data_IF_264506318136
#
_entry.id   IF_264506318136
#
_cell.length_a   1.000
_cell.length_b   1.000
_cell.length_c   1.000
_cell.angle_alpha   90.00
_cell.angle_beta   90.00
_cell.angle_gamma   90.00
#
_symmetry.space_group_name_H-M   'P 1'
#
loop_
_entity.id
_entity.type
_entity.pdbx_description
1 polymer ?
#
# COMPACT_ATOMS: atom_id res chain seq x y z
N UNK A 1 14.21 -3.74 -2.86
CA UNK A 1 14.12 -3.14 -2.04
C UNK A 1 13.07 -1.83 -1.93
N UNK A 2 12.05 -2.02 -0.95
CA UNK A 2 11.05 -0.73 -1.27
C UNK A 2 11.15 0.39 0.57
N UNK A 3 12.54 0.03 0.66
CA UNK A 3 13.23 1.15 1.58
C UNK A 3 13.86 2.05 1.02
N UNK A 4 13.73 3.54 1.55
CA UNK A 4 14.29 4.62 1.00
C UNK A 4 15.96 4.70 2.40
N UNK A 5 16.89 4.17 2.34
CA UNK A 5 17.66 4.24 3.04
C UNK A 5 18.07 5.41 3.91
N UNK A 6 17.28 5.23 5.06
CA UNK A 6 17.13 6.31 6.22
C UNK A 6 18.85 6.66 6.68
N UNK A 7 18.92 7.91 6.83
CA UNK A 7 20.40 8.35 7.85
C UNK A 7 20.02 9.20 8.67
N UNK A 8 20.88 8.63 9.50
CA UNK A 8 20.29 9.95 11.04
C UNK A 8 22.31 10.53 11.44
N UNK A 9 21.78 11.91 11.74
CA UNK A 9 23.40 12.43 12.42
C UNK A 9 24.06 11.49 13.26
N UNK A 10 23.77 10.33 13.53
CA UNK A 10 23.81 9.38 14.71
C UNK A 10 23.75 7.81 14.40
N UNK A 11 24.71 7.73 13.22
CA UNK A 11 24.19 6.50 12.86
C UNK A 11 24.90 5.17 13.42
N UNK A 12 25.61 5.46 14.81
CA UNK A 12 26.50 5.08 15.41
C UNK A 12 25.23 4.32 16.21
N UNK A 13 24.34 4.58 16.39
CA UNK A 13 23.03 4.12 17.79
C UNK A 13 22.28 2.95 16.81
N UNK A 14 22.01 1.93 17.42
CA UNK A 14 21.45 1.09 16.79
C UNK A 14 19.94 1.34 16.63
N UNK A 15 18.98 0.83 15.95
CA UNK A 15 17.76 0.48 15.57
C UNK A 15 17.01 -0.51 16.36
N UNK A 16 16.20 -0.55 16.89
CA UNK A 16 15.76 -1.47 18.40
C UNK A 16 14.21 -1.21 17.75
N UNK A 17 13.71 -2.83 17.15
CA UNK A 17 12.04 -3.10 16.90
C UNK A 17 11.18 -2.38 17.43
N UNK A 18 10.43 -1.53 17.53
CA UNK A 18 9.42 -1.06 18.49
C UNK A 18 9.49 0.43 19.40
N UNK A 19 11.21 0.41 19.18
CA UNK A 19 11.50 1.68 19.66
C UNK A 19 11.29 3.15 18.99
N UNK A 20 10.64 4.11 19.51
CA UNK A 20 10.53 5.54 18.67
C UNK A 20 12.05 5.91 18.50
N UNK A 21 12.00 6.65 17.43
CA UNK A 21 12.95 7.00 17.39
C UNK A 21 13.89 8.46 18.30
N UNK A 22 14.77 8.71 18.82
CA UNK A 22 15.64 9.61 19.66
C UNK A 22 16.12 10.68 19.22
N UNK A 23 16.04 10.64 18.02
CA UNK A 23 16.85 12.01 16.83
C UNK A 23 15.90 12.71 15.65
N UNK A 24 15.52 13.48 15.47
CA UNK A 24 15.38 14.16 14.29
C UNK A 24 16.18 13.45 13.13
N UNK A 25 15.15 12.89 12.31
CA UNK A 25 15.62 11.93 10.96
C UNK A 25 15.19 12.71 9.63
N UNK A 26 15.94 12.66 8.99
CA UNK A 26 15.83 12.41 7.61
C UNK A 26 15.56 11.28 6.60
N UNK A 27 14.78 11.89 5.50
CA UNK A 27 14.48 10.56 4.21
C UNK A 27 14.77 11.52 2.88
N UNK A 28 16.31 11.22 2.29
CA UNK A 28 16.61 11.92 1.29
C UNK A 28 17.00 13.48 1.67
N UNK A 29 16.17 14.32 0.74
CA UNK A 29 16.04 15.88 0.78
C UNK A 29 15.51 16.26 2.11
N UNK A 30 14.08 15.40 2.88
CA UNK A 30 13.31 15.50 3.78
C UNK A 30 13.80 15.32 5.20
N UNK A 31 14.07 16.29 5.59
CA UNK A 31 13.98 16.71 7.39
C UNK A 31 12.62 16.63 7.67
N UNK A 32 12.58 15.96 8.80
CA UNK A 32 11.16 15.99 9.23
C UNK A 32 10.64 16.95 10.54
N UNK A 33 12.20 16.90 11.22
CA UNK A 33 11.70 18.03 12.43
C UNK A 33 12.40 17.27 13.74
N UNK A 34 11.62 18.41 15.25
CA UNK A 34 11.74 17.78 16.51
C UNK A 34 10.65 16.32 16.29
N UNK A 35 11.62 15.17 16.22
CA UNK A 35 11.38 13.65 17.16
C UNK A 35 10.54 13.86 18.43
N UNK A 36 10.62 14.62 19.20
CA UNK A 36 9.72 14.54 20.42
C UNK A 36 8.32 14.66 20.28
N UNK A 37 8.38 16.23 19.48
CA UNK A 37 6.90 16.39 19.19
C UNK A 37 6.17 15.64 18.41
N UNK A 38 6.92 15.06 17.42
CA UNK A 38 6.07 14.36 16.58
C UNK A 38 5.68 12.85 17.44
N UNK A 39 6.38 12.49 17.79
CA UNK A 39 5.93 11.12 18.41
C UNK A 39 4.70 11.22 19.28
N UNK A 40 5.00 12.78 19.50
CA UNK A 40 3.75 13.00 20.83
C UNK A 40 2.15 13.00 20.05
N UNK A 41 2.03 13.07 18.59
CA UNK A 41 1.39 12.96 17.66
C UNK A 41 0.52 11.76 17.34
N UNK A 42 1.56 11.02 17.64
CA UNK A 42 1.38 9.35 17.12
C UNK A 42 -0.33 9.00 17.80
N UNK A 43 -0.58 8.86 18.86
CA UNK A 43 -2.06 9.01 19.62
C UNK A 43 -3.11 9.36 18.77
N UNK A 44 -2.80 10.60 19.26
CA UNK A 44 -3.94 11.36 18.35
C UNK A 44 -4.03 10.94 16.84
N UNK A 45 -3.12 10.51 16.11
CA UNK A 45 -3.50 10.23 15.07
C UNK A 45 -4.23 8.57 14.83
N UNK A 46 -3.38 8.12 15.27
CA UNK A 46 -4.53 6.91 15.93
C UNK A 46 -5.64 6.94 15.96
N UNK A 47 -6.10 7.96 17.37
CA UNK A 47 -7.57 7.77 17.62
C UNK A 47 -8.28 8.61 16.53
N UNK A 48 -7.91 9.80 15.75
CA UNK A 48 -8.77 10.35 14.86
C UNK A 48 -9.76 9.27 13.67
N UNK A 49 -7.97 8.76 13.01
CA UNK A 49 -8.41 7.66 12.46
C UNK A 49 -9.87 6.76 12.38
N UNK A 50 -9.21 6.37 14.09
CA UNK A 50 -10.40 5.19 14.35
C UNK A 50 -12.09 6.59 14.69
N UNK A 51 -11.63 7.13 15.10
CA UNK A 51 -13.05 8.16 14.62
C UNK A 51 -13.67 8.39 13.80
N UNK A 52 -12.64 8.91 12.56
CA UNK A 52 -13.35 9.02 11.62
C UNK A 52 -14.22 7.73 10.86
N UNK A 53 -13.09 6.68 10.96
CA UNK A 53 -13.56 5.03 10.47
C UNK A 53 -14.73 4.60 11.14
N UNK A 54 -14.33 5.19 11.95
CA UNK A 54 -16.27 4.91 12.81
C UNK A 54 -17.51 5.34 12.56
N UNK A 55 -17.12 6.32 12.05
CA UNK A 55 -18.32 7.25 11.17
C UNK A 55 -19.08 7.01 10.26
N UNK A 56 -18.56 5.94 9.31
CA UNK A 56 -18.63 5.65 8.03
C UNK A 56 -18.82 6.96 7.18
N UNK A 57 -18.65 7.93 7.11
CA UNK A 57 -19.08 8.86 6.04
C UNK A 57 -17.57 9.27 4.67
N UNK A 58 -16.55 8.50 5.51
CA UNK A 58 -15.50 8.80 4.50
C UNK A 58 -15.47 7.53 4.53
N UNK A 59 -15.00 7.97 2.17
CA UNK A 59 -14.19 6.38 2.13
C UNK A 59 -13.20 6.07 2.71
N UNK A 60 -12.77 4.63 2.98
CA UNK A 60 -12.34 4.03 3.97
C UNK A 60 -10.37 4.51 3.26
N UNK A 61 -10.45 3.72 1.36
CA UNK A 61 -9.32 4.54 0.56
C UNK A 61 -8.67 5.68 1.26
N UNK A 62 -9.69 6.49 1.21
CA UNK A 62 -9.40 8.46 1.75
C UNK A 62 -8.89 8.45 2.68
N UNK A 63 -9.43 7.62 3.54
CA UNK A 63 -9.03 7.42 5.52
C UNK A 63 -7.42 6.55 5.84
N UNK A 64 -7.39 5.71 4.58
CA UNK A 64 -5.85 5.06 4.48
C UNK A 64 -4.67 5.57 3.78
N UNK A 65 -5.24 6.61 3.00
CA UNK A 65 -3.91 7.48 2.13
C UNK A 65 -4.06 8.60 2.90
N UNK A 66 -4.76 9.03 3.54
CA UNK A 66 -4.19 10.37 4.85
C UNK A 66 -4.08 9.58 6.20
N UNK A 67 -3.99 8.62 6.92
CA UNK A 67 -3.27 7.86 7.31
C UNK A 67 -1.81 8.04 7.16
N UNK A 68 -1.68 7.90 6.11
CA UNK A 68 -0.71 7.46 5.45
C UNK A 68 0.68 8.42 5.16
N UNK A 69 0.12 9.55 4.76
CA UNK A 69 0.70 10.56 4.37
C UNK A 69 0.98 11.29 6.18
N UNK A 70 -0.30 11.78 6.86
CA UNK A 70 0.46 11.90 8.38
C UNK A 70 1.58 10.80 8.77
N UNK A 71 0.99 9.75 8.84
CA UNK A 71 1.90 8.79 9.39
C UNK A 71 3.58 8.78 9.00
N UNK A 72 3.95 8.40 7.61
CA UNK A 72 5.06 9.13 7.05
C UNK A 72 5.91 10.79 7.19
N UNK A 73 4.76 11.97 7.98
CA UNK A 73 5.09 12.61 8.21
C UNK A 73 6.16 12.75 10.02
N UNK A 74 5.38 11.77 10.67
CA UNK A 74 5.64 11.55 11.99
C UNK A 74 6.84 11.02 12.04
N UNK A 75 6.52 10.02 11.04
CA UNK A 75 8.11 9.12 10.85
C UNK A 75 9.12 9.04 12.68
N UNK A 76 7.90 8.11 12.63
CA UNK A 76 8.12 8.04 14.74
C UNK A 76 9.07 7.12 15.16
N UNK A 77 9.64 6.36 14.03
CA UNK A 77 10.78 5.47 13.89
C UNK A 77 12.07 5.17 13.43
N UNK A 78 13.17 4.72 13.60
CA UNK A 78 14.51 4.99 13.06
C UNK A 78 14.77 4.16 11.01
N UNK A 79 14.05 2.73 11.25
CA UNK A 79 13.81 2.23 10.42
C UNK A 79 12.27 1.64 10.16
N UNK A 80 11.86 1.34 8.92
CA UNK A 80 10.94 0.55 9.02
C UNK A 80 9.09 1.29 8.84
N UNK A 81 9.67 2.97 8.97
CA UNK A 81 8.02 4.18 9.01
C UNK A 81 7.34 3.43 7.12
N UNK A 82 8.12 3.65 6.29
CA UNK A 82 7.37 3.04 4.57
C UNK A 82 6.78 1.82 4.71
N UNK A 83 7.71 0.85 5.49
CA UNK A 83 6.34 -0.47 6.41
C UNK A 83 5.52 -0.55 6.74
N UNK A 84 6.06 0.03 7.97
CA UNK A 84 4.61 -0.18 8.62
C UNK A 84 3.47 0.94 8.59
N UNK A 85 3.58 2.02 8.08
CA UNK A 85 2.91 3.12 7.04
C UNK A 85 1.71 2.35 5.74
N UNK A 86 2.15 1.63 5.36
CA UNK A 86 1.50 1.01 4.34
C UNK A 86 1.27 -0.41 4.93
N UNK A 87 1.50 -0.88 5.97
CA UNK A 87 0.79 -2.00 6.98
C UNK A 87 -0.28 -1.22 7.32
N UNK A 88 -0.30 -0.50 8.16
CA UNK A 88 -1.49 0.52 8.57
C UNK A 88 -2.29 0.59 7.99
N UNK A 89 -2.25 1.45 6.52
CA UNK A 89 -3.16 1.66 5.19
C UNK A 89 -3.88 0.29 5.11
N UNK A 90 -3.12 -0.61 4.97
CA UNK A 90 -3.68 -1.91 4.62
C UNK A 90 -5.23 -2.72 5.82
N UNK A 91 -3.89 -2.71 6.92
CA UNK A 91 -4.90 -2.96 8.37
C UNK A 91 -6.46 -1.89 8.13
N UNK A 92 -6.36 -0.67 8.00
CA UNK A 92 -7.59 0.27 7.65
C UNK A 92 -8.66 -0.42 6.56
N UNK A 93 -8.01 -0.55 5.23
CA UNK A 93 -8.45 -1.24 4.24
C UNK A 93 -9.54 -2.40 4.87
N UNK A 94 -8.56 -3.51 4.90
CA UNK A 94 -8.94 -4.65 5.89
C UNK A 94 -10.09 -4.50 6.86
N UNK A 95 -10.25 -4.03 7.39
CA UNK A 95 -11.25 -3.61 8.87
C UNK A 95 -12.28 -2.74 7.85
N UNK A 96 -12.26 -2.45 7.09
CA UNK A 96 -13.64 -1.58 6.06
C UNK A 96 -13.59 -2.86 4.63
N UNK A 97 -13.50 -4.32 4.83
CA UNK A 97 -13.62 -5.02 3.73
C UNK A 97 -13.36 -4.39 2.84
N UNK A 98 -12.28 -3.66 1.87
CA UNK A 98 -11.67 -2.99 1.00
C UNK A 98 -10.78 -3.83 0.63
N UNK A 99 -10.47 -3.91 -0.53
CA UNK A 99 -9.39 -4.12 -1.54
C UNK A 99 -7.72 -3.77 -0.84
N UNK A 100 -7.47 -4.57 -0.55
CA UNK A 100 -5.65 -4.24 -0.37
C UNK A 100 -4.89 -3.76 -1.25
N UNK A 101 -3.97 -2.18 -0.98
CA UNK A 101 -3.38 -1.89 -1.76
C UNK A 101 -1.82 -2.34 -1.81
N UNK A 102 -1.36 -2.67 -3.21
CA UNK A 102 -0.29 -3.15 -2.84
C UNK A 102 0.27 -2.19 -4.47
N UNK A 103 1.68 -1.75 -4.18
CA UNK A 103 2.19 -0.52 -4.47
C UNK A 103 3.25 -1.21 -5.21
N UNK A 104 3.14 -1.33 -6.75
CA UNK A 104 3.96 -2.15 -7.47
C UNK A 104 5.30 -1.61 -7.35
N UNK A 105 6.76 -2.41 -8.08
CA UNK A 105 8.01 -1.28 -7.40
C UNK A 105 8.22 -0.23 -8.81
N UNK A 106 7.62 -0.77 -9.67
CA UNK A 106 7.34 0.10 -10.88
C UNK A 106 6.84 1.66 -10.75
N UNK A 107 5.80 1.51 -9.49
CA UNK A 107 5.25 3.22 -9.36
C UNK A 107 5.70 3.50 -8.10
N UNK A 108 7.23 3.04 -7.76
CA UNK A 108 7.70 3.63 -6.19
C UNK A 108 8.33 5.73 -6.82
N UNK A 109 8.35 5.86 -7.77
CA UNK A 109 8.68 6.94 -8.16
C UNK A 109 7.58 8.06 -7.99
N UNK A 110 6.56 7.52 -8.93
CA UNK A 110 5.10 8.22 -8.17
C UNK A 110 4.22 8.22 -6.84
N UNK A 111 4.60 7.26 -6.32
CA UNK A 111 4.17 7.22 -4.71
C UNK A 111 5.26 8.14 -4.33
N UNK A 112 6.47 8.22 -4.12
CA UNK A 112 7.06 9.00 -3.37
C UNK A 112 7.11 10.77 -3.81
N UNK A 113 6.68 10.57 -5.19
CA UNK A 113 6.79 12.28 -5.26
C UNK A 113 5.12 12.49 -5.02
N UNK A 114 4.14 11.59 -4.56
CA UNK A 114 2.74 12.25 -4.23
C UNK A 114 2.87 12.34 -2.73
N UNK A 115 3.65 11.66 -1.62
CA UNK A 115 4.15 12.08 -0.79
C UNK A 115 4.88 13.31 -0.35
N UNK A 116 6.21 13.77 -1.26
CA UNK A 116 6.38 15.17 -1.85
C UNK A 116 5.54 16.32 -1.61
N UNK A 117 4.35 16.52 -2.21
CA UNK A 117 3.36 16.93 -2.83
C UNK A 117 2.72 17.38 -1.63
N UNK A 118 2.41 16.45 -0.23
CA UNK A 118 1.80 16.54 0.89
C UNK A 118 2.69 17.76 1.54
N UNK A 119 4.07 17.52 1.58
CA UNK A 119 4.81 18.75 2.48
C UNK A 119 5.04 19.98 1.48
N UNK A 120 5.18 19.95 0.02
CA UNK A 120 5.53 21.12 -0.66
C UNK A 120 4.51 21.97 -1.01
N UNK A 121 3.43 21.54 -1.54
CA UNK A 121 1.99 22.03 -1.65
C UNK A 121 0.62 22.29 -0.61
N UNK A 122 0.98 21.07 0.11
CA UNK A 122 0.11 20.92 1.48
C UNK A 122 -1.34 20.42 0.93
N UNK A 123 -1.36 19.52 0.16
CA UNK A 123 -2.54 18.62 -0.59
C UNK A 123 -1.49 17.25 -0.20
N UNK A 124 -2.69 16.45 -0.03
CA UNK A 124 -3.01 14.79 0.21
C UNK A 124 -3.31 14.43 -1.14
N UNK A 125 -4.41 15.10 -1.99
CA UNK A 125 -5.52 15.17 -3.12
C UNK A 125 -4.44 14.06 -4.16
N UNK A 126 -3.36 14.07 -4.43
CA UNK A 126 -2.18 13.44 -5.08
C UNK A 126 -2.06 12.27 -4.49
N UNK A 127 -1.69 11.68 -2.94
CA UNK A 127 -1.58 10.68 -2.49
C UNK A 127 -3.03 9.61 -2.83
N UNK A 128 -3.81 10.62 -2.57
CA UNK A 128 -5.20 9.78 -2.44
C UNK A 128 -5.68 9.28 -4.20
N UNK A 129 -5.39 9.95 -5.34
CA UNK A 129 -5.41 9.49 -6.40
C UNK A 129 -4.71 8.62 -6.98
N UNK A 130 -3.20 8.34 -6.39
CA UNK A 130 -2.21 7.09 -6.37
C UNK A 130 -3.23 6.04 -6.01
N UNK A 131 -3.63 5.87 -5.02
CA UNK A 131 -3.78 5.47 -3.50
C UNK A 131 -5.45 4.50 -4.62
N UNK A 132 -6.57 5.23 -4.81
CA UNK A 132 -7.47 4.75 -5.62
C UNK A 132 -6.93 4.35 -7.35
N UNK A 133 -6.13 4.90 -8.13
CA UNK A 133 -5.70 4.63 -9.01
C UNK A 133 -4.72 3.26 -8.88
N UNK A 134 -4.04 3.08 -8.21
CA UNK A 134 -2.95 1.62 -8.22
C UNK A 134 -3.91 0.43 -7.77
N UNK A 135 -5.30 0.54 -6.72
CA UNK A 135 -6.24 -0.04 -6.24
C UNK A 135 -7.10 -0.56 -7.83
N UNK A 136 -7.35 0.68 -8.08
CA UNK A 136 -8.29 0.24 -9.58
C UNK A 136 -7.56 -0.71 -10.52
N UNK A 137 -6.45 -0.17 -11.26
CA UNK A 137 -5.83 -1.19 -11.90
C UNK A 137 -5.45 -2.58 -11.68
N UNK A 138 -5.22 -2.43 -10.46
CA UNK A 138 -4.69 -4.01 -9.75
C UNK A 138 -5.92 -4.78 -10.22
N UNK A 139 -7.32 -4.46 -9.41
CA UNK A 139 -8.65 -4.89 -9.43
C UNK A 139 -8.76 -5.23 -11.09
N UNK A 140 -8.77 -4.59 -11.78
CA UNK A 140 -8.64 -5.19 -13.66
C UNK A 140 -7.90 -5.65 -13.92
N UNK A 141 -6.72 -5.60 -13.34
CA UNK A 141 -5.57 -7.05 -13.77
C UNK A 141 -6.40 -8.72 -13.44
N UNK A 142 -6.50 -8.20 -11.72
CA UNK A 142 -6.73 -9.47 -11.21
C UNK A 142 -8.78 -9.94 -12.22
N UNK A 143 -9.36 -9.30 -12.59
CA UNK A 143 -10.54 -9.35 -12.89
C UNK A 143 -10.03 -9.98 -14.62
N UNK A 144 -9.45 -9.23 -15.28
CA UNK A 144 -8.63 -9.97 -16.77
C UNK A 144 -8.24 -11.25 -16.38
N UNK A 145 -7.11 -11.67 -15.78
CA UNK A 145 -6.29 -12.45 -15.29
C UNK A 145 -7.50 -13.65 -15.40
N UNK A 146 -8.58 -13.84 -14.31
CA UNK A 146 -9.40 -14.61 -14.25
C UNK A 146 -10.19 -15.08 -15.15
N UNK A 147 -10.65 -13.93 -15.84
CA UNK A 147 -11.01 -14.31 -17.54
C UNK A 147 -10.58 -15.67 -17.97
N UNK A 148 -9.56 -14.82 -18.73
CA UNK A 148 -8.31 -15.44 -19.43
C UNK A 148 -8.04 -17.02 -18.91
N UNK A 149 -7.93 -17.36 -17.61
CA UNK A 149 -7.54 -18.64 -17.04
C UNK A 149 -9.28 -19.37 -17.14
N UNK A 150 -10.00 -18.58 -17.09
CA UNK A 150 -11.82 -19.48 -17.20
C UNK A 150 -12.05 -19.85 -18.61
N UNK A 151 -11.16 -19.00 -19.69
CA UNK A 151 -11.58 -19.26 -21.12
C UNK A 151 -10.43 -20.53 -21.38
N UNK A 152 -9.08 -20.57 -20.93
CA UNK A 152 -8.59 -21.57 -21.71
C UNK A 152 -9.06 -22.53 -20.23
N UNK A 153 -9.65 -22.64 -19.24
CA UNK A 153 -9.73 -23.90 -19.19
C UNK A 153 -10.96 -24.38 -19.54
N UNK A 154 -11.35 -23.84 -20.54
CA UNK A 154 -12.89 -24.27 -21.14
C UNK A 154 -12.03 -24.48 -22.42
N UNK A 155 -11.26 -24.18 -22.98
CA UNK A 155 -10.74 -24.22 -24.42
C UNK A 155 -10.02 -25.90 -24.16
N UNK A 156 -9.27 -26.04 -22.97
CA UNK A 156 -8.67 -27.10 -22.39
C UNK A 156 -9.50 -28.58 -22.76
N UNK A 157 -11.50 -28.01 -21.59
CA UNK A 157 -12.38 -29.12 -21.37
C UNK A 157 -12.47 -29.24 -22.83
N UNK A 158 -12.46 -28.58 -23.84
CA UNK A 158 -13.30 -28.85 -25.19
C UNK A 158 -12.61 -29.39 -26.12
N UNK A 159 -11.39 -28.98 -25.78
CA UNK A 159 -9.84 -30.05 -26.52
C UNK A 159 -9.93 -31.59 -26.00
N UNK A 160 -9.98 -31.97 -25.30
CA UNK A 160 -10.06 -33.40 -24.30
C UNK A 160 -11.17 -34.22 -24.93
N UNK A 161 -12.56 -33.18 -24.82
CA UNK A 161 -13.55 -34.27 -25.15
C UNK A 161 -13.71 -34.18 -26.62
N UNK A 162 -13.53 -33.67 -27.54
CA UNK A 162 -13.04 -33.35 -28.93
C UNK A 162 -12.25 -34.66 -29.31
N UNK A 163 -10.86 -35.15 -28.64
CA UNK A 163 -9.98 -35.79 -29.00
C UNK A 163 -10.68 -37.68 -28.36
N UNK A 164 -11.49 -37.05 -27.16
CA UNK A 164 -11.94 -38.66 -26.89
C UNK A 164 -13.12 -38.99 -28.06
N UNK A 165 -13.87 -37.99 -28.40
CA UNK A 165 -15.10 -38.24 -29.38
C UNK A 165 -13.99 -39.11 -30.83
N UNK A 166 -12.80 -38.59 -31.27
CA UNK A 166 -12.34 -39.28 -32.37
C UNK A 166 -11.75 -40.00 -32.24
N UNK A 167 -11.42 -40.41 -30.75
CA UNK A 167 -10.68 -42.23 -30.50
C UNK A 167 -12.13 -42.90 -30.49
N UNK A 168 -12.90 -42.87 -29.84
CA UNK A 168 -14.39 -43.34 -30.07
C UNK A 168 -15.00 -43.88 -31.51
N UNK A 169 -14.93 -42.98 -32.43
CA UNK A 169 -15.23 -43.26 -33.76
C UNK A 169 -14.28 -44.16 -34.42
N UNK A 170 -13.37 -44.37 -33.65
CA UNK A 170 -12.08 -45.38 -34.45
C UNK A 170 -12.14 -46.59 -33.88
N UNK A 171 -12.59 -46.88 -32.44
CA UNK A 171 -12.52 -48.36 -31.80
C UNK A 171 -13.94 -48.91 -32.39
N UNK A 172 -15.14 -48.43 -32.80
CA UNK A 172 -16.19 -48.61 -33.50
C UNK A 172 -16.18 -49.12 -35.26
N UNK A 173 -14.47 -49.11 -35.52
CA UNK A 173 -14.47 -50.24 -37.16
C UNK A 173 -13.93 -51.36 -37.07
#
# INVERSE_FOLDING_TARGET
EHTLSYKTQYDEIPSNPGEYTTVDMCAGDTIFGDHEQLIKQVPRLLQSTQQVLDSGKIHPMIIAAKFHGFYEYLHPFRDGNGRLGRLMSNFILLKKEQPLLIIPGSQREEYITALKYIKKERTDEFLIDFFFRTSIKRMEQEIEEKKNLTENFIRGMEFVRNVKSSNDDILEI
#
